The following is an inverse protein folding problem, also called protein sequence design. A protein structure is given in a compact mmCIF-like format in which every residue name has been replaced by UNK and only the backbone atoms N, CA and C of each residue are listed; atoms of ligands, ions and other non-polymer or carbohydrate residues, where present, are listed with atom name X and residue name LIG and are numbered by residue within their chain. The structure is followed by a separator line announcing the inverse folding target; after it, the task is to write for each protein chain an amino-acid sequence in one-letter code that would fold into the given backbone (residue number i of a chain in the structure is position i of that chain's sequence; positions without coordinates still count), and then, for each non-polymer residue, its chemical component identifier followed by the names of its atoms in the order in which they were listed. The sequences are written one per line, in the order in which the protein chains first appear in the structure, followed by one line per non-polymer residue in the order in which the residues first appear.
data_IF_725575411453
#
_entry.id   IF_725575411453
#
_cell.length_a   1.000
_cell.length_b   1.000
_cell.length_c   1.000
_cell.angle_alpha   90.00
_cell.angle_beta   90.00
_cell.angle_gamma   90.00
#
_symmetry.space_group_name_H-M   'P 1'
#
loop_
_entity.id
_entity.type
_entity.pdbx_description
1 polymer ?
#
# COMPACT_ATOMS: atom_id res chain seq x y z
N UNK A 1 -1.89 -6.98 8.05
CA UNK A 1 -3.29 -7.01 7.46
C UNK A 1 -4.47 -7.97 7.99
N UNK A 2 -4.25 -9.10 8.88
CA UNK A 2 -4.84 -10.04 9.46
C UNK A 2 -6.68 -9.30 10.63
N UNK A 3 -6.17 -8.41 10.93
CA UNK A 3 -7.18 -7.87 11.89
C UNK A 3 -8.46 -7.24 10.92
N UNK A 4 -7.40 -6.24 9.40
CA UNK A 4 -8.25 -5.35 8.95
C UNK A 4 -9.24 -6.13 8.10
N UNK A 5 -8.82 -7.50 7.20
CA UNK A 5 -9.54 -8.69 6.81
C UNK A 5 -10.98 -8.42 7.20
N UNK A 6 -11.69 -8.41 5.86
CA UNK A 6 -13.72 -8.60 6.28
C UNK A 6 -13.69 -6.92 6.61
N UNK A 7 -13.08 -6.37 6.85
CA UNK A 7 -13.43 -5.25 7.69
C UNK A 7 -13.51 -4.20 6.13
N UNK A 8 -14.03 -2.97 6.29
CA UNK A 8 -13.82 -1.62 5.52
C UNK A 8 -13.48 -0.35 6.45
N UNK A 9 -12.81 0.53 5.80
CA UNK A 9 -12.59 1.49 6.55
C UNK A 9 -13.14 2.84 5.68
N UNK A 10 -13.80 3.80 6.18
CA UNK A 10 -13.57 5.34 4.87
C UNK A 10 -12.18 5.34 5.14
N UNK A 11 -11.13 5.68 5.63
CA UNK A 11 -10.02 6.15 5.34
C UNK A 11 -9.33 5.55 5.82
N UNK A 12 -7.75 5.18 4.70
CA UNK A 12 -6.82 3.91 5.71
C UNK A 12 -5.42 4.48 5.29
N UNK A 13 -4.71 4.77 6.16
CA UNK A 13 -3.37 4.46 6.20
C UNK A 13 -1.95 3.72 6.22
N UNK A 14 -1.52 3.15 4.86
CA UNK A 14 -0.26 2.30 4.95
C UNK A 14 1.04 2.85 4.93
N UNK A 15 1.49 2.06 5.85
CA UNK A 15 3.14 3.04 6.10
C UNK A 15 4.01 1.66 6.45
N UNK A 16 5.04 2.10 5.48
CA UNK A 16 6.13 1.25 4.79
C UNK A 16 5.45 0.47 3.92
N UNK A 17 4.60 0.57 2.83
CA UNK A 17 4.53 -0.73 2.40
C UNK A 17 5.32 -1.85 1.65
N UNK A 18 6.80 -1.28 1.67
CA UNK A 18 7.88 -2.07 0.87
C UNK A 18 8.04 -3.06 2.04
N UNK A 19 8.27 -2.85 3.58
CA UNK A 19 8.04 -3.44 4.88
C UNK A 19 6.71 -4.49 4.96
N UNK A 20 5.90 -4.21 4.82
CA UNK A 20 4.34 -4.74 4.65
C UNK A 20 4.72 -6.34 3.29
N UNK A 21 5.26 -5.98 2.50
CA UNK A 21 5.67 -6.79 1.38
C UNK A 21 6.28 -7.68 1.48
N UNK A 22 7.63 -7.20 2.38
CA UNK A 22 8.95 -8.41 2.56
C UNK A 22 8.41 -8.67 3.94
N UNK A 23 7.84 -8.11 4.73
CA UNK A 23 7.60 -9.21 5.63
C UNK A 23 7.46 -11.09 5.80
N UNK A 24 6.71 -11.25 4.50
CA UNK A 24 6.52 -12.83 4.47
C UNK A 24 6.33 -13.29 3.12
N UNK A 25 6.25 -14.70 2.70
CA UNK A 25 6.17 -14.94 0.98
C UNK A 25 5.22 -14.29 0.49
N UNK A 26 3.82 -14.44 1.38
CA UNK A 26 2.58 -13.97 0.98
C UNK A 26 2.56 -12.16 1.24
N UNK A 27 3.64 -11.76 1.16
CA UNK A 27 3.53 -10.25 1.59
C UNK A 27 2.52 -9.51 0.90
N UNK A 28 2.87 -9.72 -0.59
CA UNK A 28 1.95 -8.68 -1.82
C UNK A 28 0.33 -9.02 -1.52
N UNK A 29 0.36 -10.35 -1.25
CA UNK A 29 -1.07 -10.36 -0.69
C UNK A 29 -1.80 -9.75 0.12
N UNK A 30 -0.80 -9.71 1.26
CA UNK A 30 -1.39 -8.81 2.59
C UNK A 30 -1.41 -7.22 2.22
N UNK A 31 -0.15 -7.10 1.16
CA UNK A 31 -0.50 -5.80 1.32
C UNK A 31 -1.37 -5.07 0.02
N UNK A 32 -2.03 -5.72 -0.61
CA UNK A 32 -3.52 -5.77 -1.49
C UNK A 32 -4.76 -5.60 -0.49
N UNK A 33 -4.73 -6.79 0.59
CA UNK A 33 -5.61 -6.63 1.51
C UNK A 33 -5.80 -5.36 2.24
N UNK A 34 -4.46 -4.56 2.80
CA UNK A 34 -4.56 -3.34 3.23
C UNK A 34 -4.79 -2.41 2.19
N UNK A 35 -4.51 -2.15 1.21
CA UNK A 35 -5.14 -1.47 0.13
C UNK A 35 -6.20 -1.09 -0.23
N UNK A 36 -6.67 -2.46 -0.38
CA UNK A 36 -8.43 -2.52 -0.80
C UNK A 36 -9.43 -2.16 0.69
N UNK A 37 -9.14 -2.15 1.79
CA UNK A 37 -9.81 -1.49 2.79
C UNK A 37 -10.42 -0.32 3.16
N UNK A 38 -9.85 0.65 2.26
CA UNK A 38 -10.10 1.72 1.94
C UNK A 38 -11.29 1.94 0.79
N UNK A 39 -12.48 2.99 1.35
CA UNK A 39 -13.53 3.17 0.19
C UNK A 39 -13.49 3.93 -0.02
N UNK A 40 -12.93 5.95 0.81
CA UNK A 40 -13.16 6.76 0.42
C UNK A 40 -11.64 7.54 0.02
N UNK A 41 -10.64 6.76 0.97
CA UNK A 41 -9.09 7.40 0.87
C UNK A 41 -8.30 6.93 1.15
N UNK A 42 -7.17 6.81 0.47
CA UNK A 42 -5.80 5.63 0.97
C UNK A 42 -4.54 6.56 0.89
N UNK A 43 -4.24 6.62 2.06
CA UNK A 43 -2.74 7.52 1.78
C UNK A 43 -1.47 6.27 2.18
N UNK A 44 -0.61 6.78 1.56
CA UNK A 44 0.74 5.79 1.64
C UNK A 44 1.89 6.50 2.31
N UNK A 45 2.43 6.11 3.39
CA UNK A 45 3.26 6.99 3.87
C UNK A 45 4.41 6.31 3.69
N UNK A 46 5.54 6.31 3.24
CA UNK A 46 7.01 5.52 3.11
C UNK A 46 8.06 6.69 3.59
N UNK A 47 9.39 5.87 3.96
CA UNK A 47 10.49 6.50 3.92
C UNK A 47 10.83 5.34 3.04
N UNK A 48 11.16 3.81 2.89
CA UNK A 48 11.76 3.16 1.54
C UNK A 48 11.05 3.55 0.49
N UNK A 49 11.76 3.08 -0.46
CA UNK A 49 11.40 3.21 -2.07
C UNK A 49 9.82 2.08 -2.00
N UNK A 50 8.77 2.50 -2.71
CA UNK A 50 7.59 1.84 -2.84
C UNK A 50 7.91 0.37 -3.52
N UNK A 51 6.99 -0.77 -3.42
CA UNK A 51 7.15 -1.64 -4.39
C UNK A 51 7.15 -1.59 -5.95
N UNK A 52 7.95 -2.10 -6.38
CA UNK A 52 7.59 -1.59 -7.98
C UNK A 52 6.06 -1.17 -8.40
N UNK A 53 5.27 -2.06 -8.27
CA UNK A 53 4.16 -2.36 -8.59
C UNK A 53 3.27 -1.23 -8.00
N UNK A 54 3.57 -0.45 -7.21
CA UNK A 54 3.02 0.56 -6.42
C UNK A 54 3.61 1.75 -7.01
N UNK A 55 4.95 1.96 -7.94
CA UNK A 55 5.65 3.07 -8.45
C UNK A 55 4.66 3.46 -8.95
N UNK A 56 4.50 4.63 -9.33
CA UNK A 56 3.67 5.65 -10.41
C UNK A 56 4.86 6.11 -10.70
N UNK A 57 4.70 6.03 -12.25
CA UNK A 57 6.03 6.76 -13.12
C UNK A 57 5.92 8.34 -13.08
N UNK A 58 6.55 8.83 -12.15
CA UNK A 58 6.94 10.33 -12.44
C UNK A 58 6.75 10.65 -13.77
N UNK A 59 5.74 11.81 -13.78
CA UNK A 59 5.46 12.17 -15.32
C UNK A 59 7.47 13.06 -15.45
N UNK A 60 7.18 12.66 -16.98
CA UNK A 60 8.50 13.69 -17.31
C UNK A 60 8.11 14.88 -17.09
N UNK A 61 8.58 15.96 -16.22
CA UNK A 61 8.66 17.06 -16.60
C UNK A 61 9.01 17.64 -17.89
N UNK A 62 8.50 18.20 -18.76
CA UNK A 62 7.96 18.49 -20.26
C UNK A 62 9.32 19.53 -20.23
N UNK A 63 9.90 19.24 -21.47
CA UNK A 63 10.43 20.39 -22.06
C UNK A 63 9.63 21.26 -22.81
#
# INVERSE_FOLDING_TARGET
AALAKGLEFDHVVVVEPAAIAAAEERGANRLYVALTRAVSRLALVHAQELPEYLRVPTPRAGR
#
